data_IF_311374110534
#
_entry.id   IF_311374110534
#
_cell.length_a   1.000
_cell.length_b   1.000
_cell.length_c   1.000
_cell.angle_alpha   90.00
_cell.angle_beta   90.00
_cell.angle_gamma   90.00
#
_symmetry.space_group_name_H-M   'P 1'
#
loop_
_entity.id
_entity.type
_entity.pdbx_description
1 polymer ?
#
# COMPACT_ATOMS: atom_id res chain seq x y z
N UNK A 1 14.78 -29.43 -36.96
CA UNK A 1 13.19 -29.74 -36.73
C UNK A 1 12.48 -28.17 -36.08
N UNK A 2 11.79 -27.86 -36.85
CA UNK A 2 10.01 -26.76 -36.79
C UNK A 2 10.02 -27.21 -35.35
N UNK A 3 10.13 -26.84 -34.03
CA UNK A 3 9.30 -27.33 -33.16
C UNK A 3 7.89 -26.50 -33.25
N UNK A 4 6.45 -27.13 -33.55
CA UNK A 4 5.35 -26.65 -33.70
C UNK A 4 4.75 -27.50 -32.43
N UNK A 5 4.82 -26.23 -31.69
CA UNK A 5 3.67 -26.35 -30.52
C UNK A 5 1.86 -26.07 -31.06
N UNK A 6 1.67 -27.05 -30.93
CA UNK A 6 -0.03 -26.84 -30.82
C UNK A 6 -0.60 -26.45 -29.64
N UNK A 7 -1.37 -25.34 -29.88
CA UNK A 7 -2.11 -24.33 -28.74
C UNK A 7 -2.44 -25.58 -27.89
N UNK A 8 -2.20 -25.03 -26.83
CA UNK A 8 -2.44 -26.32 -25.60
C UNK A 8 -4.64 -26.41 -26.04
N UNK A 9 -4.99 -27.17 -26.22
CA UNK A 9 -6.64 -26.70 -25.92
C UNK A 9 -7.12 -25.83 -24.91
N UNK A 10 -8.54 -25.06 -24.89
CA UNK A 10 -8.86 -24.27 -23.86
C UNK A 10 -8.26 -23.36 -23.48
N UNK A 11 -6.98 -22.77 -24.10
CA UNK A 11 -6.79 -21.27 -23.73
C UNK A 11 -7.89 -20.27 -24.06
N UNK A 12 -8.36 -19.24 -22.91
CA UNK A 12 -8.82 -18.26 -23.08
C UNK A 12 -8.13 -16.97 -22.82
N UNK A 13 -8.07 -15.71 -24.20
CA UNK A 13 -7.21 -14.93 -24.27
C UNK A 13 -8.11 -13.59 -23.38
N UNK A 14 -7.86 -12.70 -22.79
CA UNK A 14 -8.83 -11.79 -22.39
C UNK A 14 -7.85 -10.13 -22.55
N UNK A 15 -9.15 -9.46 -23.43
CA UNK A 15 -8.61 -7.96 -23.64
C UNK A 15 -9.78 -7.15 -22.73
N UNK A 16 -8.83 -6.24 -21.74
CA UNK A 16 -9.66 -5.15 -21.07
C UNK A 16 -9.65 -3.92 -21.60
N UNK A 17 -10.38 -3.22 -21.50
CA UNK A 17 -10.64 -2.07 -21.93
C UNK A 17 -11.44 -0.54 -20.99
N UNK A 18 -11.02 0.40 -21.17
CA UNK A 18 -11.95 1.62 -20.58
C UNK A 18 -13.37 1.62 -21.33
N UNK A 19 -13.96 2.34 -21.13
CA UNK A 19 -15.04 3.04 -21.50
C UNK A 19 -15.07 3.26 -22.98
N UNK A 20 -14.09 4.74 -23.42
CA UNK A 20 -13.26 4.82 -24.47
C UNK A 20 -13.08 3.75 -25.88
N UNK A 21 -12.92 2.64 -25.12
CA UNK A 21 -12.21 1.25 -25.82
C UNK A 21 -10.71 1.07 -26.21
N UNK A 22 -9.66 1.95 -25.27
CA UNK A 22 -8.76 2.07 -25.23
C UNK A 22 -8.30 0.78 -23.77
N UNK A 23 -7.17 0.04 -24.27
CA UNK A 23 -6.66 -0.86 -23.29
C UNK A 23 -6.15 -0.76 -21.91
N UNK A 24 -7.06 -1.36 -21.04
CA UNK A 24 -6.44 -0.95 -19.68
C UNK A 24 -5.81 -2.29 -19.04
N UNK A 25 -4.67 -1.68 -18.11
CA UNK A 25 -3.91 -2.95 -17.44
C UNK A 25 -5.36 -3.02 -16.16
N UNK A 26 -5.37 -4.22 -15.76
CA UNK A 26 -6.39 -4.66 -14.86
C UNK A 26 -6.50 -6.49 -14.67
N UNK A 27 -6.21 -6.62 -12.65
CA UNK A 27 -6.62 -7.78 -12.46
C UNK A 27 -7.57 -8.87 -13.14
N UNK A 28 -7.97 -9.76 -13.13
CA UNK A 28 -8.99 -10.66 -14.19
C UNK A 28 -9.38 -11.81 -13.12
N UNK A 29 -10.18 -11.94 -12.61
CA UNK A 29 -10.67 -12.79 -11.53
C UNK A 29 -11.67 -13.87 -12.21
N UNK A 30 -11.27 -15.14 -12.10
CA UNK A 30 -11.66 -16.25 -13.19
C UNK A 30 -13.34 -17.21 -11.99
N UNK A 31 -13.84 -17.00 -11.79
CA UNK A 31 -14.65 -17.56 -11.27
C UNK A 31 -15.58 -18.89 -11.59
N UNK A 32 -16.04 -20.02 -10.88
CA UNK A 32 -16.52 -20.88 -11.32
C UNK A 32 -17.95 -21.14 -10.39
N UNK A 33 -19.07 -21.62 -10.72
CA UNK A 33 -19.77 -21.88 -9.43
C UNK A 33 -20.40 -20.03 -8.44
N UNK A 34 -19.53 -18.97 -8.54
CA UNK A 34 -19.64 -18.19 -7.93
C UNK A 34 -18.36 -18.26 -6.51
N UNK A 35 -17.60 -19.13 -6.68
CA UNK A 35 -15.96 -19.20 -6.32
C UNK A 35 -14.75 -19.42 -7.35
N UNK A 36 -13.66 -18.57 -6.68
CA UNK A 36 -12.19 -18.62 -7.33
C UNK A 36 -11.94 -19.59 -8.05
N UNK A 37 -11.41 -19.82 -9.27
CA UNK A 37 -10.94 -20.92 -9.60
C UNK A 37 -9.13 -21.19 -9.34
N UNK A 38 -9.05 -22.20 -8.66
CA UNK A 38 -7.55 -21.92 -8.70
C UNK A 38 -6.45 -22.38 -10.07
N UNK A 39 -6.04 -20.96 -10.49
CA UNK A 39 -4.99 -21.14 -11.87
C UNK A 39 -3.86 -21.35 -11.56
N UNK A 40 -2.91 -21.92 -9.68
CA UNK A 40 -1.89 -22.28 -9.87
C UNK A 40 -1.63 -23.78 -10.77
N UNK A 41 -0.20 -23.95 -11.11
CA UNK A 41 0.00 -25.21 -11.71
C UNK A 41 -0.27 -26.21 -10.10
N UNK A 42 -0.27 -27.80 -10.94
CA UNK A 42 -0.64 -28.86 -10.09
C UNK A 42 0.43 -28.71 -9.62
N UNK A 43 1.72 -28.10 -9.74
CA UNK A 43 3.29 -28.29 -8.81
C UNK A 43 3.40 -27.19 -8.33
N UNK A 44 2.79 -26.13 -8.59
CA UNK A 44 3.13 -24.52 -7.80
C UNK A 44 3.42 -24.23 -6.85
N UNK A 45 2.72 -25.04 -5.65
CA UNK A 45 2.85 -25.35 -4.24
C UNK A 45 4.28 -25.49 -3.93
N UNK A 46 5.33 -24.58 -4.96
CA UNK A 46 6.56 -24.95 -4.36
C UNK A 46 7.21 -23.28 -3.58
N UNK A 47 5.93 -22.39 -3.29
CA UNK A 47 6.18 -21.37 -2.40
C UNK A 47 5.42 -21.98 -0.86
N UNK A 48 6.10 -22.29 -0.01
CA UNK A 48 5.89 -23.35 1.49
C UNK A 48 4.33 -22.94 1.58
N UNK A 49 3.08 -23.84 1.21
CA UNK A 49 1.59 -23.11 1.15
C UNK A 49 1.28 -22.76 2.89
N UNK A 50 2.05 -23.57 3.72
CA UNK A 50 2.20 -23.23 5.02
C UNK A 50 2.11 -21.79 5.81
N UNK A 51 2.23 -21.08 5.09
CA UNK A 51 2.46 -19.73 5.92
C UNK A 51 1.59 -18.65 5.03
N UNK A 52 0.70 -18.94 3.73
CA UNK A 52 -0.32 -17.97 3.41
C UNK A 52 -1.19 -18.57 1.98
N UNK A 53 -1.52 -19.81 2.66
CA UNK A 53 -2.65 -20.60 1.54
C UNK A 53 -3.84 -19.61 1.01
N UNK A 54 -3.81 -19.17 -0.11
CA UNK A 54 -4.89 -19.11 -1.17
C UNK A 54 -4.40 -19.76 -2.62
N UNK A 55 -5.27 -20.00 -2.83
CA UNK A 55 -4.87 -20.67 -4.58
C UNK A 55 -4.93 -18.89 -5.55
N UNK A 56 -4.33 -19.24 -6.61
CA UNK A 56 -4.07 -17.76 -7.50
C UNK A 56 -5.32 -17.99 -8.27
N UNK A 57 -6.45 -16.85 -7.72
CA UNK A 57 -7.75 -17.25 -8.57
C UNK A 57 -7.76 -15.97 -10.06
N UNK A 58 -6.66 -15.66 -10.04
CA UNK A 58 -6.96 -14.30 -11.18
C UNK A 58 -5.68 -14.31 -11.99
N UNK A 59 -5.43 -13.56 -13.17
CA UNK A 59 -4.34 -12.90 -13.64
C UNK A 59 -4.14 -11.46 -13.77
N UNK A 60 -3.07 -11.39 -14.00
CA UNK A 60 -3.01 -9.42 -14.23
C UNK A 60 -2.73 -9.68 -15.61
N UNK A 61 -4.05 -9.09 -16.50
CA UNK A 61 -3.41 -8.28 -17.68
C UNK A 61 -3.48 -6.74 -17.65
N UNK A 62 -1.69 -7.08 -18.49
CA UNK A 62 -1.38 -5.50 -18.74
C UNK A 62 -1.42 -5.50 -20.02
N UNK A 63 -1.20 -3.79 -20.22
CA UNK A 63 -1.65 -3.67 -21.14
C UNK A 63 -2.92 -3.54 -21.96
N UNK A 64 -3.86 -3.87 -21.60
CA UNK A 64 -5.28 -4.65 -21.38
C UNK A 64 -5.37 -6.00 -22.17
N UNK A 65 -4.24 -6.87 -22.38
CA UNK A 65 -4.15 -8.06 -22.48
C UNK A 65 -3.70 -8.99 -21.75
N UNK A 66 -4.18 -10.45 -21.65
CA UNK A 66 -4.01 -11.70 -20.82
C UNK A 66 -4.29 -12.65 -21.40
N UNK A 67 -3.91 -13.64 -20.32
CA UNK A 67 -4.57 -15.00 -21.50
C UNK A 67 -4.87 -16.20 -19.77
N UNK A 68 -5.57 -17.16 -20.35
CA UNK A 68 -5.39 -17.97 -19.00
C UNK A 68 -5.95 -19.26 -19.60
N UNK A 69 -5.64 -20.43 -19.05
CA UNK A 69 -5.96 -21.64 -20.00
C UNK A 69 -6.98 -22.59 -18.64
N UNK A 70 -7.84 -22.71 -18.93
CA UNK A 70 -9.21 -23.55 -18.58
C UNK A 70 -9.93 -24.68 -18.79
N UNK A 71 -10.33 -25.70 -17.71
CA UNK A 71 -11.17 -26.52 -18.72
C UNK A 71 -11.61 -26.39 -19.34
N UNK A 72 -12.63 -27.50 -20.03
CA UNK A 72 -14.12 -27.13 -20.15
C UNK A 72 -15.19 -26.78 -19.11
N UNK A 73 -15.75 -25.87 -19.66
CA UNK A 73 -16.34 -25.08 -18.27
C UNK A 73 -17.34 -23.80 -18.66
N UNK A 74 -18.54 -23.28 -17.90
CA UNK A 74 -18.86 -22.07 -17.89
C UNK A 74 -18.07 -21.55 -16.84
N UNK A 75 -17.14 -20.15 -17.14
CA UNK A 75 -16.61 -19.34 -16.06
C UNK A 75 -17.36 -18.24 -15.98
N UNK A 76 -17.27 -17.13 -15.23
CA UNK A 76 -17.43 -15.64 -14.69
C UNK A 76 -16.37 -14.94 -15.01
N UNK A 77 -15.92 -14.31 -15.91
CA UNK A 77 -14.70 -13.18 -15.72
C UNK A 77 -14.58 -12.03 -15.19
N UNK A 78 -14.29 -11.37 -13.92
CA UNK A 78 -14.82 -10.04 -13.21
C UNK A 78 -13.47 -9.37 -13.84
N UNK A 79 -13.03 -8.35 -14.23
CA UNK A 79 -11.93 -7.20 -14.51
C UNK A 79 -12.03 -6.37 -13.46
N UNK A 80 -10.99 -6.11 -12.67
CA UNK A 80 -11.05 -4.83 -11.47
C UNK A 80 -9.68 -4.28 -11.34
N UNK A 81 -9.86 -2.42 -11.78
CA UNK A 81 -8.84 -1.99 -11.70
C UNK A 81 -8.28 -1.39 -10.28
N UNK A 82 -9.14 -0.48 -10.43
CA UNK A 82 -9.22 0.80 -8.91
C UNK A 82 -10.38 1.14 -8.55
N UNK A 83 -10.35 1.70 -6.99
CA UNK A 83 -11.25 2.14 -6.63
C UNK A 83 -12.03 3.16 -7.39
N UNK A 84 -11.73 3.76 -8.04
CA UNK A 84 -12.25 4.67 -9.38
C UNK A 84 -12.90 4.34 -10.07
N UNK A 85 -12.83 2.81 -10.31
CA UNK A 85 -13.07 2.40 -11.93
C UNK A 85 -14.04 1.29 -11.33
N UNK A 86 -14.69 0.65 -12.60
CA UNK A 86 -16.34 0.36 -12.64
C UNK A 86 -15.77 -1.47 -12.78
N UNK A 87 -16.63 -2.32 -12.80
CA UNK A 87 -16.31 -3.75 -12.95
C UNK A 87 -16.70 -4.22 -14.28
N UNK A 88 -15.66 -4.74 -15.11
CA UNK A 88 -15.73 -5.20 -16.39
C UNK A 88 -16.31 -6.78 -15.86
N UNK A 89 -17.53 -7.10 -16.40
CA UNK A 89 -17.99 -8.88 -16.03
C UNK A 89 -18.33 -9.09 -16.94
N UNK A 90 -17.89 -10.50 -17.60
CA UNK A 90 -18.28 -11.17 -18.46
C UNK A 90 -18.71 -12.86 -18.46
N UNK A 91 -19.45 -13.74 -18.81
CA UNK A 91 -19.09 -15.27 -18.86
C UNK A 91 -18.68 -15.20 -20.58
N UNK A 92 -17.57 -16.97 -20.05
CA UNK A 92 -17.24 -17.61 -21.12
C UNK A 92 -17.36 -19.15 -20.89
N UNK A 93 -17.69 -19.43 -21.80
CA UNK A 93 -18.48 -20.95 -22.15
C UNK A 93 -16.88 -21.52 -22.68
N UNK A 94 -16.17 -22.46 -22.34
CA UNK A 94 -14.96 -23.09 -22.72
C UNK A 94 -14.97 -24.20 -23.32
N UNK A 95 -14.80 -24.39 -24.40
CA UNK A 95 -15.05 -25.72 -25.66
C UNK A 95 -14.17 -25.81 -26.32
N UNK A 96 -13.38 -24.86 -26.73
CA UNK A 96 -12.05 -24.40 -27.65
C UNK A 96 -11.58 -23.13 -26.77
N UNK A 97 -10.45 -22.71 -27.36
CA UNK A 97 -9.99 -21.35 -27.42
C UNK A 97 -11.33 -20.37 -27.83
N UNK A 98 -10.96 -19.44 -26.96
CA UNK A 98 -11.87 -18.46 -26.57
C UNK A 98 -11.44 -17.00 -26.43
N UNK A 99 -12.09 -16.03 -26.79
CA UNK A 99 -11.63 -14.67 -26.59
C UNK A 99 -12.70 -13.77 -26.17
N UNK A 100 -12.12 -13.19 -25.10
CA UNK A 100 -13.32 -12.44 -23.99
C UNK A 100 -12.72 -10.67 -24.06
N UNK A 101 -13.52 -9.85 -23.90
CA UNK A 101 -13.50 -8.64 -24.18
C UNK A 101 -14.46 -8.03 -23.00
N UNK A 102 -13.69 -7.58 -21.21
CA UNK A 102 -14.05 -6.78 -20.50
C UNK A 102 -14.12 -5.12 -20.70
N UNK A 103 -14.77 -4.81 -20.14
CA UNK A 103 -14.89 -3.08 -20.20
C UNK A 103 -14.65 -2.80 -18.86
N UNK A 104 -14.04 -2.06 -18.54
CA UNK A 104 -13.65 -1.26 -16.88
C UNK A 104 -13.67 0.47 -17.10
N UNK A 105 -15.33 0.62 -17.13
CA UNK A 105 -14.73 2.41 -17.46
C UNK A 105 -14.64 2.92 -15.97
N UNK A 106 -13.96 4.21 -16.47
CA UNK A 106 -13.69 5.11 -15.03
C UNK A 106 -14.97 5.74 -14.38
N UNK A 107 -15.30 5.62 -12.82
CA UNK A 107 -16.46 6.16 -12.58
C UNK A 107 -15.98 7.30 -11.83
N UNK A 108 -15.09 7.29 -11.19
CA UNK A 108 -14.40 8.38 -10.59
C UNK A 108 -13.25 9.08 -11.29
N UNK A 109 -13.48 10.31 -11.41
CA UNK A 109 -11.88 11.08 -11.97
C UNK A 109 -11.54 11.97 -10.93
N UNK A 110 -10.07 11.28 -10.68
CA UNK A 110 -9.17 11.63 -9.57
C UNK A 110 -7.95 12.28 -10.48
N UNK A 111 -8.23 13.24 -11.26
CA UNK A 111 -6.90 14.29 -12.03
C UNK A 111 -6.21 14.99 -10.87
N UNK A 112 -7.02 15.22 -9.13
CA UNK A 112 -6.51 15.61 -8.60
C UNK A 112 -5.92 15.33 -7.67
N UNK A 113 -6.05 13.74 -7.18
CA UNK A 113 -5.21 13.18 -6.38
C UNK A 113 -4.08 11.88 -7.05
N UNK A 114 -3.65 11.53 -6.87
CA UNK A 114 -2.54 10.08 -7.12
C UNK A 114 -2.81 8.89 -6.07
N UNK A 115 -3.27 7.72 -6.54
CA UNK A 115 -3.57 6.45 -6.26
C UNK A 115 -2.45 5.91 -5.82
N UNK A 116 -1.89 5.80 -4.39
CA UNK A 116 -0.83 5.66 -3.61
C UNK A 116 -1.01 4.45 -3.08
N UNK A 117 -0.11 3.53 -2.47
CA UNK A 117 0.20 2.76 -1.58
C UNK A 117 1.66 2.56 -0.84
N UNK A 118 1.49 3.28 0.31
CA UNK A 118 2.74 3.65 0.48
C UNK A 118 3.49 2.29 1.74
N UNK A 119 3.11 1.11 1.43
CA UNK A 119 3.28 0.00 2.53
C UNK A 119 3.26 -1.25 1.51
N UNK A 120 4.19 -1.85 0.94
CA UNK A 120 4.27 -2.66 0.26
C UNK A 120 5.82 -3.27 0.05
N UNK A 121 5.26 -5.36 -0.12
CA UNK A 121 6.45 -6.03 0.14
C UNK A 121 6.51 -6.73 -1.39
N UNK A 122 7.68 -6.99 -1.68
CA UNK A 122 8.49 -7.74 -2.81
C UNK A 122 9.17 -9.03 -2.66
N UNK A 123 9.31 -9.76 -2.98
CA UNK A 123 10.80 -11.13 -2.82
C UNK A 123 11.69 -10.94 -2.17
N UNK A 124 11.67 -9.72 -1.54
CA UNK A 124 13.41 -10.03 -1.02
C UNK A 124 12.83 -9.36 0.70
N UNK A 125 11.17 -9.30 0.90
CA UNK A 125 11.00 -9.21 2.22
C UNK A 125 11.64 -10.66 2.60
N UNK A 126 11.78 -11.08 3.69
CA UNK A 126 11.71 -11.95 4.59
C UNK A 126 10.40 -13.61 4.58
N UNK A 127 9.41 -12.52 4.55
CA UNK A 127 8.01 -13.12 4.83
C UNK A 127 7.56 -12.51 3.71
N UNK A 128 7.91 -12.33 2.00
CA UNK A 128 6.71 -11.77 1.59
C UNK A 128 7.21 -12.54 0.34
N UNK A 129 6.18 -14.13 0.06
CA UNK A 129 6.61 -15.18 -1.31
C UNK A 129 6.24 -14.80 -2.35
N UNK A 130 6.64 -13.36 -3.18
CA UNK A 130 6.25 -13.06 -4.69
C UNK A 130 7.24 -12.78 -5.53
N UNK A 131 7.24 -13.43 -6.76
CA UNK A 131 8.13 -12.52 -7.59
C UNK A 131 8.02 -11.17 -7.88
N UNK A 132 9.16 -10.35 -8.54
CA UNK A 132 9.13 -9.59 -8.59
C UNK A 132 8.44 -8.83 -9.80
N UNK A 133 8.50 -9.69 -10.99
CA UNK A 133 7.39 -9.55 -11.94
C UNK A 133 5.66 -9.52 -11.89
N UNK A 134 5.66 -10.46 -11.02
CA UNK A 134 4.23 -10.65 -10.10
C UNK A 134 3.96 -9.78 -9.60
N UNK A 135 5.14 -9.41 -8.73
CA UNK A 135 4.27 -7.76 -7.62
C UNK A 135 4.47 -6.58 -8.28
N UNK A 136 5.43 -6.14 -9.43
CA UNK A 136 4.95 -5.28 -10.26
C UNK A 136 3.45 -5.42 -11.38
N UNK A 137 3.50 -6.41 -12.04
CA UNK A 137 2.01 -6.38 -12.60
C UNK A 137 1.19 -6.51 -11.73
N UNK A 138 0.87 -6.73 -10.28
CA UNK A 138 -0.46 -6.63 -9.68
C UNK A 138 -0.35 -5.39 -9.36
N UNK A 139 0.35 -4.11 -8.79
CA UNK A 139 0.58 -2.96 -8.81
C UNK A 139 -0.17 -2.23 -10.18
N UNK A 140 0.68 -2.69 -11.01
CA UNK A 140 0.10 -2.14 -12.44
C UNK A 140 -1.34 -2.31 -12.40
N UNK A 141 -1.57 -3.67 -12.16
CA UNK A 141 -3.32 -4.08 -12.25
C UNK A 141 -4.11 -3.56 -11.40
N UNK A 142 -3.91 -3.00 -10.15
CA UNK A 142 -4.21 -2.29 -9.27
C UNK A 142 -4.70 -0.84 -9.71
N UNK A 143 -4.01 -0.52 -10.61
CA UNK A 143 -4.36 0.81 -11.29
C UNK A 143 -3.23 2.04 -10.49
N UNK A 144 -2.48 1.89 -9.59
CA UNK A 144 -1.96 2.29 -8.48
C UNK A 144 -0.56 3.22 -9.25
N UNK A 145 -0.87 4.44 -9.18
CA UNK A 145 -0.01 5.46 -9.70
C UNK A 145 1.40 5.77 -8.54
N UNK A 146 1.45 5.68 -7.53
CA UNK A 146 2.80 5.70 -6.59
C UNK A 146 2.66 4.43 -5.96
N UNK A 147 3.80 3.49 -6.12
CA UNK A 147 3.72 2.34 -5.28
C UNK A 147 5.15 2.50 -4.72
N UNK A 148 5.26 2.61 -3.17
CA UNK A 148 6.38 2.87 -2.48
C UNK A 148 6.93 1.32 -1.55
N UNK A 149 8.12 0.35 -2.20
CA UNK A 149 8.99 -0.78 -1.84
C UNK A 149 9.57 -0.50 -0.71
N UNK A 150 8.79 -1.65 0.59
CA UNK A 150 8.91 -0.66 1.60
C UNK A 150 9.83 -2.39 2.28
N UNK A 151 10.22 -3.06 1.66
CA UNK A 151 10.69 -5.00 2.51
C UNK A 151 11.65 -4.48 3.86
N UNK A 152 11.07 -5.60 4.46
CA UNK A 152 11.59 -5.55 6.36
C UNK A 152 13.16 -5.20 6.29
N UNK A 153 13.82 -4.17 6.85
CA UNK A 153 15.39 -3.66 6.74
C UNK A 153 16.09 -4.01 5.58
N UNK A 154 15.48 -3.62 4.22
CA UNK A 154 15.94 -3.89 3.09
C UNK A 154 15.18 -2.93 1.73
N UNK A 155 16.38 -2.28 1.02
CA UNK A 155 15.74 -1.17 0.19
C UNK A 155 15.73 -1.59 -1.19
N UNK A 156 14.71 -1.87 -1.92
CA UNK A 156 14.26 -2.46 -2.96
C UNK A 156 13.92 -1.59 -4.27
N UNK A 157 14.56 -1.55 -5.48
CA UNK A 157 14.15 -1.03 -6.39
C UNK A 157 14.13 -1.98 -8.23
N UNK A 158 12.55 -2.02 -8.09
CA UNK A 158 12.08 -2.46 -9.32
C UNK A 158 11.36 -1.64 -10.54
N UNK A 159 12.27 -0.46 -10.87
CA UNK A 159 12.25 0.25 -12.07
C UNK A 159 11.84 -0.94 -13.14
N UNK A 160 13.51 -1.44 -13.40
CA UNK A 160 13.92 -2.43 -14.14
C UNK A 160 12.94 -3.50 -14.77
N UNK A 161 12.39 -3.99 -13.52
CA UNK A 161 11.38 -4.95 -13.52
C UNK A 161 9.77 -4.06 -14.18
N UNK A 162 9.77 -2.97 -13.95
CA UNK A 162 8.76 -2.42 -14.35
C UNK A 162 8.65 -1.89 -15.68
N UNK A 163 9.97 -1.23 -16.49
CA UNK A 163 10.17 -1.12 -17.53
C UNK A 163 10.77 -2.17 -18.54
N UNK A 164 10.67 -3.68 -18.40
CA UNK A 164 10.62 -4.56 -18.80
C UNK A 164 8.88 -4.92 -19.12
N UNK A 165 8.08 -4.71 -18.56
CA UNK A 165 7.07 -5.33 -18.30
C UNK A 165 6.07 -4.25 -19.44
N UNK A 166 6.73 -3.76 -18.82
CA UNK A 166 5.41 -1.87 -19.42
C UNK A 166 6.41 -0.82 -20.43
N UNK A 167 7.23 -1.17 -20.88
CA UNK A 167 8.16 0.34 -21.28
C UNK A 167 8.39 1.34 -20.58
N UNK A 168 9.04 2.57 -21.28
CA UNK A 168 9.91 3.26 -20.21
C UNK A 168 9.17 4.47 -20.09
N UNK A 169 7.57 4.43 -20.61
CA UNK A 169 6.58 5.48 -20.54
C UNK A 169 5.63 4.60 -20.30
N UNK A 170 5.11 3.50 -20.40
CA UNK A 170 4.02 3.32 -20.21
C UNK A 170 3.83 2.61 -18.93
N UNK A 171 2.11 3.15 -18.12
CA UNK A 171 1.49 2.19 -16.80
C UNK A 171 1.04 3.08 -16.11
N UNK A 172 1.50 4.40 -16.34
CA UNK A 172 0.55 4.89 -15.39
C UNK A 172 1.23 5.20 -13.72
N UNK A 173 2.32 4.11 -13.24
CA UNK A 173 2.60 3.32 -11.93
C UNK A 173 4.02 4.13 -12.03
N UNK A 174 4.33 4.94 -10.54
CA UNK A 174 5.41 4.64 -10.08
C UNK A 174 6.33 4.29 -8.75
N UNK A 175 7.31 3.50 -9.03
CA UNK A 175 7.79 2.59 -8.06
C UNK A 175 9.01 3.73 -7.15
N UNK A 176 8.36 4.07 -6.00
CA UNK A 176 9.56 4.63 -5.09
C UNK A 176 10.21 3.11 -4.17
N UNK A 177 11.52 3.80 -3.87
CA UNK A 177 11.94 2.62 -2.92
C UNK A 177 12.05 2.68 -1.59
N UNK A 178 11.57 2.29 -1.02
CA UNK A 178 11.39 2.84 0.69
C UNK A 178 12.18 1.76 1.46
N UNK A 179 11.75 1.21 3.16
CA UNK A 179 12.25 0.30 3.58
C UNK A 179 11.17 0.12 4.57
N UNK A 180 11.03 -1.03 5.21
CA UNK A 180 10.08 -1.69 6.37
C UNK A 180 11.24 -1.56 7.71
N UNK A 181 10.85 -0.73 8.75
CA UNK A 181 11.97 -0.82 9.19
C UNK A 181 11.90 -1.56 10.74
N UNK A 182 11.87 -2.53 11.41
CA UNK A 182 11.79 -2.72 12.33
C UNK A 182 12.11 -2.62 13.53
N UNK A 183 11.38 -1.99 14.57
CA UNK A 183 11.82 -1.00 16.25
C UNK A 183 12.26 -1.97 17.08
N UNK A 184 13.43 -2.42 17.18
CA UNK A 184 14.02 -3.00 18.44
C UNK A 184 14.04 -2.71 19.71
N UNK A 185 12.57 -2.93 20.29
CA UNK A 185 12.75 -2.63 21.86
C UNK A 185 12.28 -4.35 22.55
N UNK A 186 12.65 -5.01 23.86
CA UNK A 186 11.60 -5.89 24.31
C UNK A 186 10.23 -5.48 24.77
N UNK A 187 9.63 -6.05 23.64
CA UNK A 187 7.73 -5.99 23.93
C UNK A 187 7.66 -6.97 25.51
N UNK A 188 6.74 -5.89 26.12
CA UNK A 188 6.13 -6.25 26.79
C UNK A 188 4.88 -7.56 26.94
N UNK A 189 4.26 -7.44 25.73
CA UNK A 189 3.68 -8.49 25.46
C UNK A 189 3.94 -9.67 24.82
N UNK A 190 5.02 -9.76 24.06
CA UNK A 190 5.25 -11.12 23.48
C UNK A 190 6.73 -11.38 23.88
N UNK A 191 7.62 -10.52 24.97
CA UNK A 191 8.96 -10.78 25.71
C UNK A 191 9.85 -10.62 24.59
N UNK A 192 9.55 -10.45 23.37
CA UNK A 192 10.61 -10.67 22.05
C UNK A 192 11.58 -9.55 22.09
N UNK A 193 12.62 -9.72 21.44
CA UNK A 193 13.43 -8.34 21.28
C UNK A 193 13.20 -7.57 19.94
N UNK A 194 12.33 -8.07 19.25
CA UNK A 194 11.98 -7.34 17.88
C UNK A 194 10.73 -6.74 17.68
N UNK A 195 10.18 -6.82 18.64
CA UNK A 195 8.22 -6.40 18.16
C UNK A 195 7.87 -5.23 18.55
N UNK A 196 8.75 -4.43 18.85
CA UNK A 196 7.99 -2.64 19.68
C UNK A 196 7.13 -2.86 18.53
N UNK A 197 7.17 -2.25 16.99
CA UNK A 197 6.16 -1.43 15.58
C UNK A 197 7.46 -1.48 14.82
N UNK A 198 6.53 -1.30 13.40
CA UNK A 198 7.26 -0.77 12.68
C UNK A 198 7.16 0.70 12.00
N UNK A 199 8.29 1.11 11.14
CA UNK A 199 8.34 2.65 10.83
C UNK A 199 8.98 2.39 9.42
N UNK A 200 7.80 3.17 8.09
CA UNK A 200 8.26 3.52 6.68
C UNK A 200 8.77 4.59 6.70
N UNK A 201 10.20 4.25 5.92
CA UNK A 201 11.15 5.87 5.69
C UNK A 201 10.91 5.78 4.35
N UNK A 202 10.66 7.06 3.32
CA UNK A 202 10.44 7.13 2.02
C UNK A 202 10.44 8.10 1.60
N UNK A 203 11.60 8.40 0.37
CA UNK A 203 12.22 7.39 -0.34
C UNK A 203 13.47 7.30 0.48
N UNK A 204 13.84 5.90 0.39
CA UNK A 204 15.80 5.68 0.60
C UNK A 204 15.86 4.97 -0.35
N UNK A 205 17.00 5.10 -0.64
CA UNK A 205 17.99 4.51 -1.71
C UNK A 205 19.02 3.62 -1.60
N UNK A 206 19.18 1.86 -2.20
CA UNK A 206 20.50 0.95 -1.92
C UNK A 206 21.92 2.23 -1.22
N UNK A 207 22.08 1.94 -0.18
CA UNK A 207 23.73 2.06 -0.33
C UNK A 207 24.76 1.17 -0.34
N UNK A 208 26.14 0.81 -1.16
CA UNK A 208 26.67 0.01 -1.20
C UNK A 208 27.37 -0.51 0.33
N UNK A 209 27.35 0.21 1.14
CA UNK A 209 28.22 -0.23 2.81
C UNK A 209 27.80 0.38 3.99
N UNK A 210 26.76 1.28 3.92
CA UNK A 210 26.20 1.71 5.52
C UNK A 210 25.46 0.33 5.47
N UNK A 211 24.85 -0.05 6.72
CA UNK A 211 23.75 -0.92 7.30
C UNK A 211 22.61 -0.29 7.74
N UNK A 212 21.28 -0.49 6.59
CA UNK A 212 20.20 0.11 7.12
C UNK A 212 20.13 -0.20 8.57
N UNK A 213 19.86 1.04 9.21
CA UNK A 213 19.91 0.83 10.90
C UNK A 213 19.52 -0.37 11.42
N UNK A 214 20.58 -1.18 11.26
CA UNK A 214 20.89 -2.31 12.36
C UNK A 214 21.75 -2.18 13.45
N UNK A 215 21.78 -0.87 14.07
CA UNK A 215 22.49 -0.70 15.12
C UNK A 215 21.72 0.09 16.22
N UNK A 216 20.93 -1.31 16.86
CA UNK A 216 19.98 -1.60 17.72
C UNK A 216 19.25 0.38 18.50
N UNK A 217 19.25 1.24 17.88
CA UNK A 217 18.06 2.46 18.33
C UNK A 217 17.03 1.92 19.34
N UNK A 218 16.95 2.29 20.62
CA UNK A 218 15.93 1.83 21.20
C UNK A 218 14.59 2.53 21.59
N UNK A 219 14.32 3.45 20.57
CA UNK A 219 13.33 4.31 20.38
C UNK A 219 12.74 4.83 18.90
N UNK A 220 11.78 5.54 18.79
CA UNK A 220 11.46 5.39 17.37
C UNK A 220 11.98 6.66 17.18
N UNK A 221 12.07 7.61 18.05
CA UNK A 221 13.33 9.29 17.63
C UNK A 221 14.28 9.14 17.46
N UNK A 222 15.03 7.78 17.63
CA UNK A 222 16.58 7.39 17.41
C UNK A 222 16.60 6.41 15.77
N UNK A 223 15.23 5.74 15.41
CA UNK A 223 15.16 5.41 14.50
C UNK A 223 14.85 6.49 13.48
N UNK A 224 13.93 7.24 13.76
CA UNK A 224 13.73 8.66 13.07
C UNK A 224 14.97 9.68 12.48
N UNK A 225 15.68 9.46 13.38
CA UNK A 225 17.26 10.44 13.17
C UNK A 225 18.21 9.81 12.59
N UNK A 226 18.05 8.58 12.79
CA UNK A 226 19.16 7.48 11.92
C UNK A 226 18.46 7.35 10.26
N UNK A 227 17.58 7.94 10.10
CA UNK A 227 16.71 7.64 8.69
C UNK A 227 17.41 8.77 8.49
N UNK A 228 16.84 10.33 8.70
CA UNK A 228 17.35 11.39 8.53
C UNK A 228 18.74 11.62 8.26
N UNK A 229 19.63 11.49 8.95
CA UNK A 229 21.00 11.21 8.58
C UNK A 229 21.57 10.45 7.73
N UNK A 230 21.20 9.65 7.23
CA UNK A 230 21.53 8.22 6.40
C UNK A 230 20.61 9.30 4.95
N UNK A 231 19.75 9.86 4.86
CA UNK A 231 19.06 10.66 3.93
C UNK A 231 19.80 11.89 3.10
N UNK A 232 20.88 12.54 4.39
CA UNK A 232 21.73 13.51 4.23
C UNK A 232 22.97 12.92 3.88
N UNK A 233 23.19 11.81 3.91
CA UNK A 233 24.45 11.29 3.51
C UNK A 233 24.34 10.56 2.23
N UNK A 234 22.76 9.72 1.81
CA UNK A 234 22.54 8.95 0.80
C UNK A 234 21.00 10.15 -0.17
N UNK A 235 21.84 10.96 -0.34
CA UNK A 235 20.28 12.23 -0.81
C UNK A 235 19.65 10.78 -2.35
N UNK A 236 18.15 10.88 -1.75
CA UNK A 236 16.96 9.92 -2.98
C UNK A 236 17.31 11.24 -4.34
N UNK A 237 17.67 10.46 -5.54
CA UNK A 237 17.09 10.94 -6.54
C UNK A 237 16.02 11.90 -6.65
N UNK A 238 15.76 12.86 -7.08
CA UNK A 238 14.29 13.20 -7.20
C UNK A 238 13.79 13.99 -5.94
N UNK A 239 14.18 13.42 -4.90
CA UNK A 239 14.06 13.83 -3.60
C UNK A 239 14.88 14.18 -2.61
N UNK A 240 16.22 14.31 -3.05
CA UNK A 240 17.23 15.56 -2.15
C UNK A 240 17.73 14.56 -0.89
N UNK A 241 17.43 15.31 0.29
CA UNK A 241 17.42 15.13 1.43
C UNK A 241 15.90 15.16 2.37
N UNK A 242 14.93 15.31 1.61
CA UNK A 242 13.29 15.05 1.65
C UNK A 242 13.13 13.73 2.50
N UNK A 243 12.66 13.22 3.12
CA UNK A 243 12.09 11.65 3.83
C UNK A 243 10.78 12.05 4.36
N UNK A 244 9.93 11.10 4.14
CA UNK A 244 8.86 10.87 4.63
C UNK A 244 8.59 9.89 5.49
N UNK A 245 8.22 10.16 6.80
CA UNK A 245 8.35 8.76 7.87
C UNK A 245 6.57 8.56 8.27
N UNK A 246 6.63 6.95 8.99
CA UNK A 246 5.33 6.19 8.71
C UNK A 246 5.28 5.61 9.74
N UNK A 247 4.67 5.87 10.98
CA UNK A 247 4.31 4.97 11.57
C UNK A 247 3.27 3.80 11.15
N UNK A 248 3.43 2.61 11.11
CA UNK A 248 2.81 1.60 10.45
C UNK A 248 1.91 0.61 11.70
N UNK A 249 1.05 0.52 10.91
CA UNK A 249 -0.19 -0.91 12.14
C UNK A 249 -0.11 -0.98 13.35
N UNK A 250 0.04 -0.05 14.25
CA UNK A 250 0.16 0.50 15.57
C UNK A 250 -0.23 -0.32 16.52
N UNK A 251 -1.26 -1.11 16.29
CA UNK A 251 -2.43 -1.92 17.36
C UNK A 251 -2.47 -3.62 16.68
N UNK A 252 -1.83 -3.80 15.42
CA UNK A 252 -1.51 -5.18 15.79
C UNK A 252 -1.28 -5.68 14.27
N UNK A 253 -1.66 -6.68 13.25
CA UNK A 253 -2.04 -6.86 12.09
C UNK A 253 -3.30 -8.20 11.76
N UNK A 254 -3.71 -7.94 10.73
CA UNK A 254 -5.32 -9.14 10.47
C UNK A 254 -4.52 -9.51 9.20
N UNK A 255 -3.95 -11.16 9.34
CA UNK A 255 -3.53 -11.40 8.31
C UNK A 255 -4.28 -12.16 7.61
N UNK A 256 -5.75 -12.69 7.67
CA UNK A 256 -6.88 -13.60 7.22
C UNK A 256 -8.25 -13.00 7.33
N UNK A 257 -8.99 -12.85 6.52
CA UNK A 257 -10.48 -12.25 6.69
C UNK A 257 -11.12 -12.90 7.60
N UNK A 258 -10.88 -14.06 7.90
CA UNK A 258 -11.81 -15.38 8.29
C UNK A 258 -11.11 -15.52 9.86
N UNK A 259 -9.83 -14.86 9.95
CA UNK A 259 -9.68 -14.67 11.57
C UNK A 259 -9.41 -14.10 12.72
N UNK A 260 -9.98 -13.85 13.69
CA UNK A 260 -9.02 -12.75 14.56
C UNK A 260 -8.07 -12.10 14.47
N UNK A 261 -7.75 -10.46 13.99
CA UNK A 261 -6.77 -9.77 14.21
C UNK A 261 -5.44 -10.23 15.23
N UNK A 262 -4.57 -10.08 15.14
CA UNK A 262 -3.13 -10.76 16.05
C UNK A 262 -2.85 -9.32 16.12
N UNK A 263 -3.30 -8.94 17.61
CA UNK A 263 -3.25 -7.58 18.43
C UNK A 263 -2.00 -7.71 19.04
N UNK A 264 -0.59 -8.89 18.79
CA UNK A 264 0.65 -9.17 19.40
C UNK A 264 1.44 -8.61 17.92
N UNK A 265 1.16 -8.49 16.83
CA UNK A 265 2.24 -8.44 15.71
C UNK A 265 2.49 -6.54 15.59
N UNK A 266 3.28 -6.62 16.19
CA UNK A 266 4.22 -5.13 16.10
C UNK A 266 3.27 -4.28 16.62
N UNK A 267 2.95 -4.24 17.67
CA UNK A 267 1.81 -2.95 18.08
C UNK A 267 2.20 -2.06 18.82
N UNK A 268 3.13 -1.56 17.88
CA UNK A 268 3.37 0.18 19.02
C UNK A 268 3.01 0.79 20.23
N UNK A 269 1.84 0.79 19.94
CA UNK A 269 0.40 1.38 20.61
C UNK A 269 0.28 0.76 21.77
N UNK A 270 -0.09 -0.64 21.29
CA UNK A 270 -0.45 -1.55 22.37
C UNK A 270 0.88 -1.73 23.45
N UNK A 271 2.11 -1.73 23.05
CA UNK A 271 3.27 -2.39 23.52
C UNK A 271 3.64 -1.71 24.95
N UNK A 272 3.38 -0.34 24.28
CA UNK A 272 3.84 1.52 24.61
C UNK A 272 2.81 1.32 25.91
N UNK A 273 1.08 1.15 25.70
CA UNK A 273 0.27 1.48 26.28
C UNK A 273 -0.32 2.89 26.05
N UNK A 274 -0.03 3.14 25.01
CA UNK A 274 -0.65 4.42 24.54
C UNK A 274 -2.45 3.85 24.57
N UNK A 275 -3.02 5.17 25.73
CA UNK A 275 -4.33 5.29 25.68
C UNK A 275 -5.34 6.78 25.10
N UNK A 276 -5.94 6.70 24.30
CA UNK A 276 -6.24 7.86 23.69
C UNK A 276 -7.12 8.47 24.61
N UNK A 277 -7.59 8.38 25.69
CA UNK A 277 -8.36 9.13 27.23
C UNK A 277 -7.03 9.52 28.07
N UNK A 278 -5.78 9.42 27.55
CA UNK A 278 -5.03 10.25 28.47
C UNK A 278 -4.35 11.09 27.49
N UNK A 279 -4.07 12.51 28.56
CA UNK A 279 -3.17 13.55 27.73
C UNK A 279 -1.90 13.23 27.21
N UNK A 280 -1.63 13.49 26.11
CA UNK A 280 -0.19 13.17 25.63
C UNK A 280 0.94 13.76 26.45
N UNK A 281 1.84 12.85 26.35
CA UNK A 281 3.14 13.11 27.19
C UNK A 281 2.70 13.04 28.64
N UNK A 282 1.61 12.78 29.20
CA UNK A 282 1.06 12.46 30.82
C UNK A 282 0.81 10.97 30.72
N UNK A 283 1.19 10.45 31.96
CA UNK A 283 0.95 9.14 32.26
C UNK A 283 1.03 7.74 31.68
N UNK A 284 -0.14 7.05 30.77
CA UNK A 284 0.40 6.56 29.92
C UNK A 284 0.86 6.67 28.95
N UNK A 285 0.84 8.21 27.79
CA UNK A 285 1.40 8.60 27.29
C UNK A 285 2.87 9.29 27.25
N UNK A 286 3.02 9.10 28.45
CA UNK A 286 4.46 9.86 28.52
C UNK A 286 5.57 9.71 27.67
N UNK A 287 5.37 8.24 27.29
CA UNK A 287 6.33 7.50 26.32
C UNK A 287 6.63 8.33 25.03
N UNK A 288 5.54 9.09 24.67
CA UNK A 288 5.20 9.71 23.23
C UNK A 288 6.03 10.82 23.75
N UNK A 289 6.54 11.53 24.90
CA UNK A 289 7.36 12.72 24.54
C UNK A 289 8.95 12.19 25.30
N UNK A 290 8.99 10.95 24.83
CA UNK A 290 10.24 10.34 24.99
C UNK A 290 11.47 11.19 23.93
N UNK A 291 12.41 11.93 24.35
CA UNK A 291 13.47 12.49 23.57
C UNK A 291 14.58 11.29 23.75
N UNK A 292 14.28 10.16 23.79
CA UNK A 292 15.97 9.31 23.88
C UNK A 292 16.70 9.40 22.42
N UNK A 293 16.43 10.00 21.48
CA UNK A 293 16.86 10.42 20.67
C UNK A 293 18.37 11.46 21.12
N UNK A 294 19.32 11.72 20.29
CA UNK A 294 20.27 12.13 20.64
C UNK A 294 19.98 13.75 20.39
N UNK A 295 19.20 13.89 19.26
CA UNK A 295 18.32 15.13 18.48
C UNK A 295 17.24 15.78 19.19
N UNK A 296 16.79 14.97 20.05
CA UNK A 296 15.48 15.33 20.82
C UNK A 296 14.14 15.31 19.90
N UNK A 297 14.29 14.53 19.01
CA UNK A 297 13.44 13.64 18.06
C UNK A 297 12.40 12.89 18.97
N UNK A 298 11.23 12.88 18.80
CA UNK A 298 10.23 11.61 19.33
C UNK A 298 9.30 10.77 19.08
N UNK A 299 8.47 10.17 19.13
CA UNK A 299 7.40 9.08 18.37
C UNK A 299 6.87 10.07 18.06
N UNK A 300 6.56 11.62 18.21
CA UNK A 300 5.56 12.53 17.29
C UNK A 300 5.94 12.65 16.21
N UNK A 301 7.47 12.95 15.90
CA UNK A 301 7.97 13.11 14.66
C UNK A 301 7.83 12.65 13.23
N UNK A 302 6.56 11.41 13.70
CA UNK A 302 6.51 11.15 12.30
C UNK A 302 5.34 11.76 11.63
N UNK A 303 5.66 11.68 10.16
CA UNK A 303 4.81 12.45 9.09
C UNK A 303 3.38 11.80 9.07
N UNK A 304 3.27 10.19 9.10
CA UNK A 304 1.76 9.87 8.79
C UNK A 304 1.72 8.80 9.70
N UNK A 305 0.67 8.21 10.13
CA UNK A 305 0.19 7.25 10.92
C UNK A 305 -0.75 6.22 10.03
N UNK A 306 -0.49 5.18 9.57
CA UNK A 306 -1.19 3.39 9.25
C UNK A 306 -2.58 3.68 9.66
N UNK A 307 -3.25 4.27 9.27
CA UNK A 307 -4.86 3.86 10.10
C UNK A 307 -5.57 2.73 9.56
N UNK A 308 -5.24 2.57 8.62
CA UNK A 308 -5.96 1.13 7.80
C UNK A 308 -5.19 0.02 7.36
N UNK A 309 -4.82 -0.31 7.92
CA UNK A 309 -3.76 -1.75 7.31
C UNK A 309 -4.50 -2.81 6.72
N UNK A 310 -4.71 -3.11 5.87
CA UNK A 310 -5.11 -4.29 5.00
C UNK A 310 -6.66 -3.84 5.20
N UNK A 311 -7.17 -5.56 5.39
CA UNK A 311 -8.83 -5.08 5.71
C UNK A 311 -9.42 -4.83 6.78
N UNK A 312 -8.47 -4.70 7.81
CA UNK A 312 -8.63 -4.62 9.73
C UNK A 312 -10.02 -3.96 9.74
N UNK A 313 -11.29 -3.93 9.53
CA UNK A 313 -11.80 -2.37 10.24
C UNK A 313 -11.73 -2.57 11.38
N UNK A 314 -11.69 -4.01 12.51
CA UNK A 314 -11.89 -3.56 13.84
C UNK A 314 -10.61 -3.14 14.43
N UNK A 315 -9.27 -3.20 13.70
CA UNK A 315 -8.17 -2.55 13.91
C UNK A 315 -8.02 -1.34 13.35
N UNK A 316 -8.85 -0.91 12.80
CA UNK A 316 -9.09 0.61 11.84
C UNK A 316 -9.73 1.18 12.58
N UNK A 317 -11.01 0.33 13.68
CA UNK A 317 -11.32 1.61 14.69
C UNK A 317 -11.07 1.78 15.73
N UNK A 318 -9.62 0.69 16.15
CA UNK A 318 -8.83 1.44 17.29
C UNK A 318 -7.83 2.73 16.33
N UNK A 319 -7.43 2.34 15.88
CA UNK A 319 -6.22 3.18 15.54
C UNK A 319 -6.89 4.32 15.03
N UNK A 320 -8.05 4.36 14.41
CA UNK A 320 -9.11 5.64 14.31
C UNK A 320 -8.95 6.60 15.23
N UNK A 321 -9.48 5.81 16.91
CA UNK A 321 -9.70 6.78 17.70
C UNK A 321 -8.50 7.03 18.34
N UNK A 322 -7.08 6.48 18.70
CA UNK A 322 -5.59 7.10 18.09
C UNK A 322 -5.49 8.51 17.45
N UNK A 323 -5.80 8.17 16.27
CA UNK A 323 -5.52 9.06 15.47
C UNK A 323 -6.15 10.15 16.03
N UNK A 324 -7.74 10.05 16.00
CA UNK A 324 -8.41 11.62 16.44
C UNK A 324 -7.63 12.10 17.83
N UNK A 325 -7.26 11.13 18.91
CA UNK A 325 -7.02 11.89 20.07
C UNK A 325 -5.73 12.44 19.66
N UNK A 326 -4.65 12.10 19.00
CA UNK A 326 -3.34 12.61 18.39
C UNK A 326 -3.79 13.97 17.60
N UNK A 327 -4.77 14.23 17.07
CA UNK A 327 -5.36 15.21 16.24
C UNK A 327 -5.99 16.35 17.30
N UNK A 328 -6.28 15.92 17.92
CA UNK A 328 -7.23 16.64 18.85
C UNK A 328 -6.31 17.55 19.94
N UNK A 329 -4.92 17.02 20.06
CA UNK A 329 -3.78 17.48 21.14
C UNK A 329 -3.05 18.48 20.15
N UNK A 330 -2.92 17.98 18.58
CA UNK A 330 -2.30 19.22 17.93
C UNK A 330 -1.48 18.58 17.16
N UNK A 331 -0.92 17.48 17.48
CA UNK A 331 -0.77 16.44 16.68
C UNK A 331 -0.97 16.07 15.43
N UNK A 332 -0.75 16.58 14.37
CA UNK A 332 -0.81 16.47 12.79
C UNK A 332 -0.29 14.71 11.87
N UNK A 333 0.26 13.61 12.30
CA UNK A 333 0.37 13.15 11.55
C UNK A 333 -0.79 12.48 10.52
N UNK A 334 -0.58 12.60 9.00
CA UNK A 334 -1.69 12.35 8.06
C UNK A 334 -2.00 10.22 7.98
N UNK A 335 -3.51 10.50 8.17
CA UNK A 335 -3.69 8.90 8.20
C UNK A 335 -3.79 8.46 6.76
N UNK A 336 -3.00 7.45 6.69
CA UNK A 336 -2.80 6.64 5.45
C UNK A 336 -3.26 5.30 5.77
N UNK A 337 -3.46 4.74 4.83
CA UNK A 337 -4.15 3.39 4.74
C UNK A 337 -3.32 2.81 3.46
N UNK A 338 -2.75 1.28 3.41
CA UNK A 338 -1.97 1.09 2.88
C UNK A 338 -2.19 -0.82 2.73
N UNK A 339 -1.79 -1.91 1.51
CA UNK A 339 -2.65 -2.63 1.81
C UNK A 339 -1.39 -3.68 2.33
N UNK A 340 -0.33 -3.37 3.05
CA UNK A 340 1.07 -4.18 3.52
C UNK A 340 0.98 -5.49 2.48
N UNK A 341 0.91 -5.49 1.61
CA UNK A 341 0.71 -6.80 0.86
C UNK A 341 1.89 -7.32 0.83
N UNK A 342 1.94 -8.56 0.79
CA UNK A 342 2.68 -9.83 0.86
C UNK A 342 2.29 -11.40 0.11
N UNK A 343 0.98 -11.12 -0.43
CA UNK A 343 0.57 -12.27 -1.38
C UNK A 343 0.03 -11.51 -2.16
N UNK A 344 -0.39 -12.12 -2.99
CA UNK A 344 -1.44 -11.51 -4.27
C UNK A 344 -3.44 -11.76 -3.79
N UNK A 345 -3.55 -12.60 -2.86
CA UNK A 345 -4.68 -12.77 -2.97
C UNK A 345 -5.42 -12.32 -1.33
N UNK A 346 -4.60 -12.47 -0.59
CA UNK A 346 -5.55 -12.20 0.89
C UNK A 346 -5.03 -10.07 0.90
N UNK A 347 -4.03 -10.26 0.70
CA UNK A 347 -3.68 -8.32 0.42
C UNK A 347 -3.71 -7.72 -0.80
N UNK A 348 -4.92 -7.43 -1.26
CA UNK A 348 -4.84 -6.98 -2.22
C UNK A 348 -4.10 -5.26 -2.23
N UNK A 349 -3.15 -5.72 -3.34
CA UNK A 349 -2.20 -4.31 -3.75
C UNK A 349 -3.42 -3.22 -3.97
N UNK A 350 -2.86 -2.23 -3.23
CA UNK A 350 -3.56 -1.23 -3.22
C UNK A 350 -5.21 -1.26 -2.58
N UNK A 351 -5.43 -1.55 -1.76
CA UNK A 351 -6.37 -1.90 -0.94
C UNK A 351 -6.21 -2.05 0.19
N UNK A 352 -6.43 -1.14 1.16
CA UNK A 352 -6.58 0.00 1.00
C UNK A 352 -5.92 0.74 0.09
N UNK A 353 -6.28 1.95 -0.57
CA UNK A 353 -5.53 3.16 -1.13
C UNK A 353 -5.51 4.08 -0.22
N UNK A 354 -4.00 4.97 -0.45
CA UNK A 354 -4.00 6.73 0.24
C UNK A 354 -4.37 7.35 -1.06
N UNK A 355 -5.19 8.06 -1.41
CA UNK A 355 -5.23 9.06 -2.73
C UNK A 355 -4.88 10.42 -2.00
N UNK A 356 -3.37 10.75 -2.80
CA UNK A 356 -2.64 11.97 -2.12
C UNK A 356 -3.02 13.21 -3.31
N UNK A 357 -3.03 13.97 -2.49
CA UNK A 357 -3.47 15.49 -3.54
C UNK A 357 -2.68 15.64 -4.48
N UNK A 358 -3.05 15.87 -5.34
CA UNK A 358 -1.40 16.13 -6.75
C UNK A 358 -1.86 17.57 -7.10
N UNK A 359 -0.82 18.56 -6.94
CA UNK A 359 -0.77 19.49 -7.53
C UNK A 359 -0.83 20.44 -8.93
N UNK A 360 -0.58 19.25 -9.77
CA UNK A 360 -0.91 18.94 -11.32
C UNK A 360 -2.11 17.91 -11.14
N UNK A 361 -2.71 17.77 -12.58
CA UNK A 361 -3.49 16.53 -13.01
C UNK A 361 -2.68 15.46 -13.20
N UNK A 362 -2.35 14.18 -12.56
CA UNK A 362 -1.50 12.92 -13.14
C UNK A 362 -1.89 12.78 -14.53
N UNK A 363 -0.74 13.11 -14.93
CA UNK A 363 -0.48 12.51 -16.15
C UNK A 363 0.81 11.73 -16.58
N UNK A 364 0.93 11.13 -17.69
CA UNK A 364 2.23 10.32 -18.08
C UNK A 364 3.71 10.57 -17.56
N UNK A 365 3.40 12.29 -17.15
CA UNK A 365 4.63 12.47 -16.93
C UNK A 365 5.60 12.07 -15.35
N UNK A 366 6.52 12.71 -15.24
CA UNK A 366 7.72 12.31 -14.17
C UNK A 366 6.56 12.19 -12.92
N UNK A 367 6.64 11.81 -11.73
CA UNK A 367 6.19 12.18 -10.13
C UNK A 367 6.81 13.25 -9.96
N UNK A 368 6.52 14.49 -9.21
CA UNK A 368 6.82 15.01 -8.24
C UNK A 368 7.46 14.80 -6.94
N UNK A 369 8.01 14.11 -6.40
CA UNK A 369 8.65 13.22 -5.78
C UNK A 369 8.09 14.30 -3.75
N UNK A 370 9.24 15.27 -4.10
CA UNK A 370 8.75 16.36 -2.77
C UNK A 370 7.53 17.28 -2.58
N UNK A 371 6.42 17.05 -3.82
CA UNK A 371 5.59 17.80 -3.93
C UNK A 371 4.39 16.66 -3.08
N UNK A 372 4.91 15.38 -3.51
CA UNK A 372 3.94 14.36 -3.29
C UNK A 372 4.45 14.19 -1.63
N UNK A 373 5.14 13.99 -1.44
CA UNK A 373 5.51 14.50 -0.14
C UNK A 373 5.32 15.13 0.96
N UNK A 374 5.33 16.75 0.56
CA UNK A 374 4.44 17.45 1.15
C UNK A 374 3.40 17.56 0.90
N UNK A 375 2.63 17.04 -0.01
CA UNK A 375 0.99 16.46 0.19
C UNK A 375 0.77 15.56 1.40
N UNK A 376 1.53 14.63 1.39
CA UNK A 376 1.39 13.74 2.44
C UNK A 376 1.48 14.28 3.66
N UNK A 377 2.50 14.99 4.02
CA UNK A 377 2.75 15.74 5.19
C UNK A 377 1.61 17.24 5.68
N UNK A 378 1.14 17.49 4.78
CA UNK A 378 0.00 18.44 4.58
C UNK A 378 -1.08 18.14 5.11
N UNK A 379 -1.40 16.48 5.38
CA UNK A 379 -2.45 16.36 5.66
C UNK A 379 -3.64 16.26 4.31
N UNK A 380 -3.08 16.40 3.15
CA UNK A 380 -4.06 16.32 2.06
C UNK A 380 -3.95 14.75 1.39
N UNK A 381 -4.48 14.32 2.20
CA UNK A 381 -4.90 12.68 1.86
C UNK A 381 -5.90 11.99 2.51
N UNK A 382 -6.62 11.26 1.41
CA UNK A 382 -8.19 10.32 1.46
C UNK A 382 -7.76 8.99 1.47
N UNK A 383 -7.46 8.20 2.64
CA UNK A 383 -7.82 6.80 2.97
C UNK A 383 -9.06 6.12 2.37
N UNK A 384 -9.30 5.44 1.42
CA UNK A 384 -10.85 4.47 0.97
C UNK A 384 -10.38 3.01 0.61
N UNK A 385 -11.45 2.43 0.61
CA UNK A 385 -12.16 1.28 -0.05
C UNK A 385 -12.81 1.12 -0.77
N UNK A 386 -13.21 2.41 -0.91
CA UNK A 386 -14.57 2.60 -2.11
C UNK A 386 -15.47 3.34 -0.98
N UNK A 387 -16.60 4.02 -0.27
CA UNK A 387 -16.30 4.80 -2.08
C UNK A 387 -15.43 6.65 -1.71
N UNK A 388 -15.18 6.98 -2.99
CA UNK A 388 -14.21 8.60 -2.96
C UNK A 388 -15.24 9.75 -2.43
N UNK A 389 -15.46 10.25 -1.27
CA UNK A 389 -15.91 11.23 -1.24
C UNK A 389 -14.98 12.68 -1.26
N UNK A 390 -15.88 13.51 -1.99
CA UNK A 390 -15.24 15.23 -1.67
C UNK A 390 -15.65 15.57 -0.49
N UNK A 391 -15.21 16.12 0.61
CA UNK A 391 -14.72 16.69 1.63
C UNK A 391 -14.84 18.24 1.38
N UNK A 392 -15.84 18.85 1.88
CA UNK A 392 -15.39 20.59 2.35
C UNK A 392 -15.98 20.96 3.24
N UNK A 393 -15.31 21.97 4.27
CA UNK A 393 -15.80 22.14 5.46
C UNK A 393 -15.38 23.81 5.52
N UNK A 394 -16.19 24.32 5.91
CA UNK A 394 -16.21 25.78 5.89
C UNK A 394 -16.50 26.56 7.13
N UNK A 395 -15.69 27.55 7.62
CA UNK A 395 -15.16 28.04 8.67
C UNK A 395 -15.32 29.54 8.32
N UNK A 396 -15.96 30.42 9.26
CA UNK A 396 -15.94 31.78 9.20
C UNK A 396 -15.80 32.48 7.38
N UNK A 397 -16.41 31.56 6.59
CA UNK A 397 -16.34 32.03 5.20
C UNK A 397 -15.28 31.40 4.44
N UNK A 398 -14.45 30.71 4.96
CA UNK A 398 -12.99 30.24 4.51
C UNK A 398 -13.47 28.39 4.45
N UNK A 399 -13.49 28.13 2.79
CA UNK A 399 -13.25 26.58 2.51
C UNK A 399 -12.18 25.80 2.70
N UNK A 400 -12.34 24.56 3.00
CA UNK A 400 -10.83 23.82 3.24
C UNK A 400 -11.38 22.65 3.10
N UNK A 401 -10.21 21.68 2.97
CA UNK A 401 -10.28 20.97 2.14
C UNK A 401 -8.95 19.72 3.44
N UNK A 402 -9.20 18.60 3.13
CA UNK A 402 -8.19 17.30 4.11
C UNK A 402 -6.68 18.24 4.20
N UNK A 403 -6.21 18.43 5.45
CA UNK A 403 -5.19 19.06 5.62
C UNK A 403 -5.10 20.31 6.11
N UNK A 404 -6.26 21.50 5.21
CA UNK A 404 -6.47 22.27 5.58
C UNK A 404 -6.78 22.96 7.17
N UNK A 405 -6.23 24.34 7.73
CA UNK A 405 -7.04 24.73 8.66
C UNK A 405 -7.81 25.83 8.33
N UNK A 406 -9.22 25.78 9.00
CA UNK A 406 -10.44 26.81 8.88
C UNK A 406 -10.67 27.51 9.89
N UNK A 407 -10.91 28.60 9.45
CA UNK A 407 -11.18 29.51 11.27
C UNK A 407 -12.23 28.77 11.43
N UNK A 408 -12.76 29.03 12.79
CA UNK A 408 -13.74 28.83 13.92
C UNK A 408 -14.00 29.34 14.53
N UNK A 409 -14.50 30.79 14.45
CA UNK A 409 -14.55 31.74 15.32
C UNK A 409 -15.92 31.40 15.83
N UNK A 410 -16.25 31.00 17.54
CA UNK A 410 -16.73 30.05 18.78
C UNK A 410 -17.44 28.58 18.61
N UNK A 411 -16.32 28.25 17.55
CA UNK A 411 -16.24 26.54 17.57
C UNK A 411 -17.37 25.97 16.37
N UNK A 412 -17.72 26.80 15.80
CA UNK A 412 -18.76 26.18 14.93
C UNK A 412 -17.36 26.06 13.63
N UNK A 413 -17.91 25.15 12.36
CA UNK A 413 -17.66 24.50 11.15
C UNK A 413 -18.88 24.28 10.36
N UNK A 414 -19.06 24.38 9.23
CA UNK A 414 -20.14 23.92 8.77
C UNK A 414 -19.66 22.25 7.43
#
# INVERSE_FOLDING_TARGET
>A
SVFTWAPRPHRVDVRVVDGTGAPVSARVVVLQDGKGVDLGPEDGALADPELRDVPTTSIHALAGTGSVLLEPGTYRLLAVRSVRDGLGDATVVVDGPEEVTLTVPQQVDLLTHVASDLHVHSGRSYDAFLPHEVRVASLVAAGIQVAVLTDHNKVTELDGVLSDLMGPTQGGTRLLSGIEADVRKQGRLTGSRWDLGHVNAIPVVPAAVAPFPNLQPDSFGAYYDAFRARQVDHPAPGAGTDLLLQLNHPRGIHFRPEEDPIVSAWPAFRELGFDPGVPLGEGANAWLADQTSPLGTTPFDADALEVLNRFSLTLYEQVRRDWFALLDQGYRMTGTGNADSHALQVEIAGFPVTLVEAPAPVGDGPLDVPAWMAAVRGGRALVSTGPIPEIVVTGDGVEGRPGDVVPATGGAVV
#
